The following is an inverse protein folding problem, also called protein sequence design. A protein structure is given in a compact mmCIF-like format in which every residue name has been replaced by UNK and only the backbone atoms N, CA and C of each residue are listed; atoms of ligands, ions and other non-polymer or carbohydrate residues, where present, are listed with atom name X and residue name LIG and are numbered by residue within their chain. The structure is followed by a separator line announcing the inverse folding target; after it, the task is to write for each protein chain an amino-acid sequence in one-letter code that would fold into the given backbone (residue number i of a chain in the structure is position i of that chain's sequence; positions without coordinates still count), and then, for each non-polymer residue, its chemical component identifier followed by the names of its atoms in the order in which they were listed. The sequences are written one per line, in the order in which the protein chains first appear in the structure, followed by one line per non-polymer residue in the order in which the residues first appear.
data_IF_391076267636
#
_entry.id   IF_391076267636
#
_cell.length_a   1.000
_cell.length_b   1.000
_cell.length_c   1.000
_cell.angle_alpha   90.00
_cell.angle_beta   90.00
_cell.angle_gamma   90.00
#
_symmetry.space_group_name_H-M   'P 1'
#
loop_
_entity.id
_entity.type
_entity.pdbx_description
1 polymer ?
#
# COMPACT_ATOMS: atom_id res chain seq x y z
N UNK A 1 8.12 -1.05 13.68
CA UNK A 1 9.05 -2.38 12.78
C UNK A 1 10.20 -1.11 12.56
N UNK A 2 10.05 -0.67 11.37
CA UNK A 2 10.80 0.06 10.31
C UNK A 2 11.70 1.20 11.58
N UNK A 3 10.91 2.13 12.35
CA UNK A 3 11.29 3.28 12.85
C UNK A 3 12.00 2.98 14.41
N UNK A 4 12.03 1.04 14.61
CA UNK A 4 13.20 0.62 15.30
C UNK A 4 14.06 -0.71 14.97
N UNK A 5 14.80 -0.04 13.57
CA UNK A 5 15.82 -0.64 13.01
C UNK A 5 15.52 -2.05 12.48
N UNK A 6 14.01 -2.17 12.72
CA UNK A 6 13.89 -4.10 12.10
C UNK A 6 14.09 -3.43 10.88
N UNK A 7 14.81 -4.84 9.74
CA UNK A 7 14.65 -4.95 8.17
C UNK A 7 13.62 -6.16 8.29
N UNK A 8 12.68 -5.39 7.27
CA UNK A 8 10.95 -6.18 7.35
C UNK A 8 11.52 -8.04 6.67
N UNK A 9 12.33 -7.63 5.94
CA UNK A 9 12.78 -8.90 4.84
C UNK A 9 13.47 -9.97 5.76
N UNK A 10 13.90 -9.78 6.91
CA UNK A 10 14.53 -10.42 7.88
C UNK A 10 13.82 -10.56 9.33
N UNK A 11 12.61 -10.32 9.70
CA UNK A 11 11.78 -10.06 10.40
C UNK A 11 11.97 -11.46 11.33
N UNK A 12 12.04 -10.99 12.47
CA UNK A 12 11.63 -12.29 13.30
C UNK A 12 10.60 -12.05 14.63
N UNK A 13 10.08 -13.18 14.70
CA UNK A 13 8.95 -13.37 15.86
C UNK A 13 8.76 -12.52 16.99
N UNK A 14 10.47 -12.09 17.63
CA UNK A 14 10.72 -11.32 18.62
C UNK A 14 10.13 -9.98 18.30
N UNK A 15 10.68 -9.65 17.45
CA UNK A 15 10.42 -8.22 16.33
C UNK A 15 9.90 -8.11 15.54
N UNK A 16 8.45 -8.87 15.65
CA UNK A 16 6.81 -8.56 15.27
C UNK A 16 6.30 -8.37 16.47
N UNK A 17 6.30 -9.73 17.54
CA UNK A 17 6.02 -8.84 19.21
C UNK A 17 6.18 -8.23 19.69
N UNK A 18 7.34 -7.45 19.68
CA UNK A 18 7.69 -6.28 20.42
C UNK A 18 7.19 -5.23 19.63
N UNK A 19 6.79 -5.24 18.67
CA UNK A 19 6.23 -4.03 17.50
C UNK A 19 4.62 -4.44 17.79
N UNK A 20 3.90 -5.55 18.27
CA UNK A 20 2.68 -5.35 18.56
C UNK A 20 2.13 -4.90 20.38
N UNK A 21 3.26 -5.36 20.85
CA UNK A 21 3.14 -4.52 22.45
C UNK A 21 3.42 -3.45 22.39
N UNK A 22 4.27 -2.55 21.42
CA UNK A 22 4.99 -1.60 21.44
C UNK A 22 3.27 -0.64 20.57
N UNK A 23 2.97 -0.99 20.00
CA UNK A 23 1.05 -1.04 19.31
C UNK A 23 0.08 -1.10 20.24
N UNK A 24 0.22 -1.62 21.15
CA UNK A 24 -0.70 -2.14 22.18
C UNK A 24 -0.72 -0.65 23.37
N UNK A 25 0.77 -0.30 23.30
CA UNK A 25 0.77 0.68 24.34
C UNK A 25 0.47 1.90 24.05
N UNK A 26 0.59 2.39 22.60
CA UNK A 26 0.49 3.24 21.90
C UNK A 26 -1.30 3.84 21.92
N UNK A 27 -2.24 2.32 21.58
CA UNK A 27 -3.41 2.59 21.64
C UNK A 27 -3.88 3.17 23.07
N UNK A 28 -2.91 2.06 24.15
CA UNK A 28 -3.51 2.27 25.80
C UNK A 28 -3.55 3.43 25.90
N UNK A 29 -2.47 4.26 25.84
CA UNK A 29 -2.08 5.75 25.82
C UNK A 29 -2.69 6.78 24.87
N UNK A 30 -3.43 6.70 24.23
CA UNK A 30 -4.42 7.32 23.48
C UNK A 30 -3.50 7.60 22.20
N UNK A 31 -2.75 7.69 21.84
CA UNK A 31 -1.65 8.21 20.45
C UNK A 31 -2.57 7.47 19.78
N UNK A 32 -3.05 6.64 19.49
CA UNK A 32 -4.04 6.05 18.47
C UNK A 32 -5.22 5.30 18.40
N UNK A 33 -6.21 6.33 18.10
CA UNK A 33 -7.91 6.35 18.67
C UNK A 33 -8.40 4.82 17.73
N UNK A 34 -8.08 4.24 16.65
CA UNK A 34 -8.23 2.97 16.19
C UNK A 34 -7.52 2.45 15.36
N UNK A 35 -7.90 1.14 14.98
CA UNK A 35 -6.81 0.46 13.50
C UNK A 35 -8.44 0.14 12.71
N UNK A 36 -8.36 0.60 11.83
CA UNK A 36 -9.26 0.37 11.12
C UNK A 36 -9.06 -0.43 9.62
N UNK A 37 -10.01 -0.82 8.80
CA UNK A 37 -9.70 -0.64 7.24
C UNK A 37 -9.59 0.54 6.41
N UNK A 38 -9.93 0.70 5.31
CA UNK A 38 -10.46 1.85 4.69
C UNK A 38 -11.25 2.67 5.39
N UNK A 39 -11.79 2.76 6.01
CA UNK A 39 -12.96 3.54 7.09
C UNK A 39 -12.04 4.62 7.49
N UNK A 40 -10.45 4.78 7.29
CA UNK A 40 -9.92 5.74 7.68
C UNK A 40 -9.73 7.66 7.06
N UNK A 41 -10.69 7.47 5.60
CA UNK A 41 -11.06 8.28 5.11
C UNK A 41 -11.82 9.47 5.57
N UNK A 42 -13.36 8.34 6.06
CA UNK A 42 -14.07 9.35 6.86
C UNK A 42 -13.61 9.62 8.19
N UNK A 43 -13.16 9.45 8.98
CA UNK A 43 -11.77 10.31 10.06
C UNK A 43 -11.87 11.40 9.74
N UNK A 44 -10.40 11.33 8.74
CA UNK A 44 -10.20 12.40 8.47
C UNK A 44 -10.46 13.41 7.86
N UNK A 45 -11.71 13.54 7.08
CA UNK A 45 -12.72 14.01 6.48
C UNK A 45 -13.71 14.63 7.52
N UNK A 46 -13.63 14.40 8.32
CA UNK A 46 -14.79 14.43 9.79
C UNK A 46 -13.42 15.25 10.63
N UNK A 47 -12.97 15.10 10.45
CA UNK A 47 -11.44 15.72 11.63
C UNK A 47 -11.31 14.76 12.50
N UNK A 48 -12.06 13.48 13.18
CA UNK A 48 -11.88 13.03 13.95
C UNK A 48 -10.11 12.12 14.33
N UNK A 49 -9.16 11.93 13.05
CA UNK A 49 -8.13 11.78 13.01
C UNK A 49 -7.38 13.02 12.49
N UNK A 50 -6.25 13.30 12.42
CA UNK A 50 -5.51 14.08 11.95
C UNK A 50 -4.30 13.90 11.07
N UNK A 51 -4.15 12.35 11.51
CA UNK A 51 -3.33 11.46 10.41
C UNK A 51 -3.41 9.90 10.80
N UNK A 52 -3.09 9.48 9.90
CA UNK A 52 -2.91 8.02 9.63
C UNK A 52 -2.06 7.41 8.72
N UNK A 53 -1.64 6.10 9.22
CA UNK A 53 -1.31 4.70 8.32
C UNK A 53 -2.16 4.13 7.34
N UNK A 54 -2.28 5.09 6.06
CA UNK A 54 -2.84 4.31 4.97
C UNK A 54 -2.46 4.21 3.56
N UNK A 55 -2.73 4.00 2.62
CA UNK A 55 -2.52 4.18 0.94
C UNK A 55 -1.90 5.07 0.40
N UNK A 56 -1.32 5.25 -0.61
CA UNK A 56 -0.86 6.39 -1.04
C UNK A 56 -1.91 6.64 -1.93
N UNK A 57 -2.50 5.82 -3.14
CA UNK A 57 -2.99 6.47 -4.10
C UNK A 57 -4.82 6.64 -3.43
N UNK A 58 -4.62 6.15 -1.70
CA UNK A 58 -6.49 6.95 -1.44
C UNK A 58 -6.15 7.98 -0.95
N UNK A 59 -4.77 8.36 -0.02
CA UNK A 59 -4.41 9.91 0.18
C UNK A 59 -4.56 10.86 -1.03
N UNK A 60 -3.85 10.42 -2.45
CA UNK A 60 -4.17 10.98 -3.38
C UNK A 60 -6.03 11.69 -3.91
N UNK A 61 -6.49 10.32 -3.73
CA UNK A 61 -8.24 10.95 -4.33
C UNK A 61 -8.70 11.67 -3.23
N UNK A 62 -8.35 11.20 -1.54
CA UNK A 62 -8.66 12.34 -0.50
C UNK A 62 -8.10 13.31 -0.66
N UNK A 63 -7.26 14.19 -1.14
CA UNK A 63 -6.56 15.11 -1.33
C UNK A 63 -7.64 16.03 -2.88
N UNK A 64 -7.43 15.31 -3.73
CA UNK A 64 -8.42 15.89 -4.80
C UNK A 64 -9.82 16.12 -4.37
N UNK A 65 -10.38 15.91 -3.65
CA UNK A 65 -11.64 15.76 -3.46
C UNK A 65 -12.16 16.20 -2.07
N UNK A 66 -10.59 16.89 -1.62
CA UNK A 66 -10.75 17.96 -0.65
C UNK A 66 -9.94 19.26 -0.92
N UNK A 67 -10.08 19.76 -1.93
CA UNK A 67 -9.25 21.02 -1.94
C UNK A 67 -8.31 21.12 -1.42
N UNK A 68 -7.19 20.09 -1.85
CA UNK A 68 -5.91 19.69 -1.29
C UNK A 68 -5.82 20.09 -0.07
N UNK A 69 -6.66 19.15 0.98
CA UNK A 69 -6.35 19.59 2.47
C UNK A 69 -5.55 18.53 2.44
N UNK A 70 -4.67 17.17 2.39
CA UNK A 70 -4.71 16.20 2.61
C UNK A 70 -3.43 16.01 1.84
N UNK A 71 -2.04 15.45 2.39
CA UNK A 71 -0.84 14.70 1.35
C UNK A 71 -0.82 13.33 1.75
N UNK A 72 0.09 12.96 1.22
CA UNK A 72 0.77 11.60 1.64
C UNK A 72 2.32 11.83 1.76
N UNK A 73 3.37 11.04 2.72
CA UNK A 73 4.18 10.98 3.11
C UNK A 73 5.18 9.75 3.32
N UNK A 74 6.03 9.49 2.82
CA UNK A 74 7.32 8.49 3.15
C UNK A 74 7.71 8.90 4.71
N UNK A 75 8.08 8.10 5.82
CA UNK A 75 8.37 8.42 7.05
C UNK A 75 10.17 8.27 6.40
N UNK A 76 10.73 8.92 7.41
CA UNK A 76 12.07 9.29 7.77
C UNK A 76 12.78 7.64 7.76
N UNK A 77 11.92 6.97 8.31
CA UNK A 77 12.58 5.39 8.66
C UNK A 77 12.18 4.58 7.28
N UNK A 78 11.25 4.93 6.37
CA UNK A 78 11.13 4.10 5.20
C UNK A 78 9.74 3.80 5.29
N UNK A 79 8.92 3.11 4.24
CA UNK A 79 7.48 2.75 4.05
C UNK A 79 7.86 1.10 3.64
N UNK A 80 6.47 0.58 4.38
CA UNK A 80 6.19 -0.33 3.15
C UNK A 80 6.00 -0.54 1.30
N UNK A 81 6.40 -1.18 1.05
CA UNK A 81 5.40 -1.26 -0.27
C UNK A 81 5.14 -3.08 -0.44
N UNK A 82 3.79 -2.59 -1.39
CA UNK A 82 2.75 -3.78 -2.04
C UNK A 82 2.49 -3.61 -3.31
N UNK A 83 2.14 -4.90 -3.90
CA UNK A 83 1.73 -5.44 -5.03
C UNK A 83 0.84 -6.32 -5.24
N UNK A 84 -0.35 -5.61 -6.06
CA UNK A 84 -1.51 -6.37 -6.23
C UNK A 84 -1.32 -7.75 -7.31
N UNK A 85 -1.27 -8.82 -7.81
CA UNK A 85 -1.25 -9.27 -8.93
C UNK A 85 -2.39 -10.01 -9.03
N UNK A 86 -2.50 -9.82 -10.56
CA UNK A 86 -3.45 -10.91 -11.66
C UNK A 86 -3.57 -12.09 -10.88
N UNK A 87 -3.62 -13.03 -10.95
CA UNK A 87 -3.88 -14.55 -10.83
C UNK A 87 -5.04 -15.51 -10.99
N UNK A 88 -4.78 -16.35 -11.94
CA UNK A 88 -5.79 -17.41 -12.68
C UNK A 88 -6.00 -18.67 -11.81
N UNK A 89 -6.86 -18.84 -11.28
CA UNK A 89 -7.09 -20.09 -10.48
C UNK A 89 -6.56 -21.42 -11.13
N UNK A 90 -6.44 -22.38 -10.61
CA UNK A 90 -5.68 -23.38 -11.34
C UNK A 90 -7.22 -24.10 -11.72
N UNK A 91 -8.84 -23.91 -11.47
CA UNK A 91 -9.55 -24.42 -11.46
C UNK A 91 -10.63 -23.40 -12.67
N UNK A 92 -10.25 -22.79 -13.07
CA UNK A 92 -10.57 -22.31 -14.01
C UNK A 92 -10.76 -23.04 -15.37
N UNK A 93 -12.09 -22.73 -16.11
CA UNK A 93 -12.14 -23.84 -17.23
C UNK A 93 -11.17 -23.03 -18.22
N UNK A 94 -11.10 -23.79 -19.41
CA UNK A 94 -10.21 -23.18 -20.47
C UNK A 94 -10.67 -22.01 -21.27
N UNK A 95 -11.72 -21.82 -21.16
CA UNK A 95 -12.13 -20.68 -22.04
C UNK A 95 -12.26 -19.71 -21.10
N UNK A 96 -12.50 -19.28 -19.81
CA UNK A 96 -12.43 -18.52 -18.86
C UNK A 96 -10.84 -18.01 -18.46
N UNK A 97 -9.60 -19.26 -18.58
CA UNK A 97 -8.30 -18.97 -18.56
C UNK A 97 -7.86 -18.17 -19.67
N UNK A 98 -8.50 -18.37 -20.99
CA UNK A 98 -7.92 -17.55 -22.18
C UNK A 98 -8.39 -16.33 -22.61
N UNK A 99 -9.60 -16.21 -21.39
CA UNK A 99 -10.17 -14.61 -21.82
C UNK A 99 -9.70 -13.85 -20.32
N UNK A 100 -8.46 -14.42 -18.80
CA UNK A 100 -8.29 -13.85 -18.26
C UNK A 100 -6.70 -13.50 -19.05
N UNK A 101 -6.18 -14.44 -19.30
CA UNK A 101 -4.65 -13.95 -20.29
C UNK A 101 -4.70 -12.85 -21.40
N UNK A 102 -5.98 -12.50 -21.56
CA UNK A 102 -6.33 -11.43 -23.13
C UNK A 102 -6.42 -10.30 -22.05
N UNK A 103 -7.12 -10.65 -20.74
CA UNK A 103 -7.32 -8.83 -20.32
C UNK A 103 -5.88 -8.78 -19.40
N UNK A 104 -4.94 -9.60 -18.82
CA UNK A 104 -4.00 -9.45 -18.48
C UNK A 104 -2.41 -9.00 -19.58
N UNK A 105 -2.96 -9.35 -20.78
CA UNK A 105 -2.31 -9.04 -21.53
C UNK A 105 -2.55 -7.47 -22.16
N UNK A 106 -3.84 -7.27 -22.45
CA UNK A 106 -4.29 -5.76 -22.39
C UNK A 106 -4.20 -4.72 -21.61
N UNK A 107 -4.11 -5.22 -20.14
CA UNK A 107 -3.78 -4.32 -18.87
C UNK A 107 -1.71 -4.19 -18.99
N UNK A 108 -1.13 -4.92 -19.60
CA UNK A 108 -0.08 -4.61 -19.72
C UNK A 108 0.72 -3.81 -21.02
N UNK A 109 -0.26 -3.20 -21.94
CA UNK A 109 -0.05 -2.13 -22.76
C UNK A 109 0.64 -0.97 -21.65
N UNK A 110 1.52 -0.19 -22.27
CA UNK A 110 1.95 0.49 -21.70
C UNK A 110 0.68 1.95 -21.61
N UNK A 111 0.10 2.01 -22.74
CA UNK A 111 -0.72 3.63 -22.73
C UNK A 111 -1.96 2.92 -21.56
N UNK A 112 -2.44 1.68 -21.92
CA UNK A 112 -3.81 1.13 -21.31
C UNK A 112 -3.24 1.33 -19.51
N UNK A 113 -2.13 0.87 -18.96
CA UNK A 113 -1.51 1.01 -17.86
C UNK A 113 -1.41 2.35 -17.34
N UNK A 114 -1.22 3.42 -17.83
CA UNK A 114 -0.73 4.59 -18.20
C UNK A 114 -2.34 5.26 -17.44
N UNK A 115 -3.06 5.06 -18.48
CA UNK A 115 -4.94 5.41 -17.62
C UNK A 115 -5.12 4.72 -17.00
N UNK A 116 -5.09 3.25 -16.29
CA UNK A 116 -5.53 3.44 -14.78
C UNK A 116 -4.58 3.65 -13.74
N UNK A 117 -3.50 3.85 -13.96
CA UNK A 117 -2.27 4.91 -13.19
C UNK A 117 -2.81 5.88 -13.14
N UNK A 118 -3.45 6.94 -14.09
CA UNK A 118 -4.19 8.41 -13.99
C UNK A 118 -5.04 8.20 -13.13
N UNK A 119 -5.99 7.18 -13.11
CA UNK A 119 -7.11 7.45 -12.16
C UNK A 119 -7.16 6.87 -11.09
N UNK A 120 -6.33 5.61 -10.20
CA UNK A 120 -5.70 5.27 -9.26
C UNK A 120 -4.95 5.52 -8.71
N UNK A 121 -4.10 6.42 -8.95
CA UNK A 121 -3.07 7.42 -8.52
C UNK A 121 -2.31 6.03 -7.55
N UNK A 122 -1.79 4.87 -8.18
CA UNK A 122 -0.81 3.77 -7.63
C UNK A 122 0.07 3.85 -9.18
N UNK A 123 1.08 3.19 -8.18
CA UNK A 123 2.72 3.03 -8.82
C UNK A 123 1.81 1.92 -9.55
N UNK A 124 2.23 1.96 -11.09
CA UNK A 124 2.29 0.96 -12.08
C UNK A 124 3.64 -0.05 -12.15
N UNK A 125 3.06 -1.33 -12.52
CA UNK A 125 4.40 -2.00 -12.97
C UNK A 125 5.22 -1.91 -14.36
N UNK A 126 4.36 -1.58 -15.20
CA UNK A 126 4.77 -1.06 -16.65
C UNK A 126 5.54 -0.57 -17.29
N UNK A 127 6.42 -1.28 -17.62
CA UNK A 127 7.70 -0.43 -18.24
C UNK A 127 6.88 0.53 -19.36
N UNK A 128 7.20 1.55 -19.79
CA UNK A 128 6.87 2.32 -21.09
C UNK A 128 6.02 3.21 -20.23
N UNK A 129 4.86 2.84 -19.11
CA UNK A 129 3.63 3.59 -19.30
C UNK A 129 4.21 5.19 -18.56
N UNK A 130 5.23 5.19 -17.65
CA UNK A 130 5.54 7.09 -17.69
C UNK A 130 5.93 7.81 -18.96
N UNK A 131 5.69 7.43 -19.75
CA UNK A 131 6.17 8.08 -20.87
C UNK A 131 4.65 8.23 -21.65
N UNK A 132 4.05 7.18 -21.52
CA UNK A 132 2.48 7.24 -21.96
C UNK A 132 1.82 8.23 -21.00
N UNK A 133 2.10 8.29 -19.76
CA UNK A 133 1.37 8.88 -19.26
C UNK A 133 2.06 10.63 -18.98
N UNK A 134 3.37 11.06 -19.69
CA UNK A 134 3.62 13.00 -19.88
C UNK A 134 2.63 13.03 -21.24
N UNK A 135 1.98 11.80 -21.64
CA UNK A 135 0.69 12.84 -22.70
C UNK A 135 -0.73 12.53 -21.95
N UNK A 136 -0.78 12.08 -20.59
CA UNK A 136 -2.11 12.09 -20.27
C UNK A 136 -2.28 13.23 -19.46
N UNK A 137 -1.47 12.98 -18.18
CA UNK A 137 -0.84 14.07 -17.09
C UNK A 137 0.03 14.13 -16.89
N UNK A 138 1.51 15.47 -17.50
CA UNK A 138 2.93 15.95 -17.41
C UNK A 138 3.10 15.61 -15.40
N UNK A 139 1.88 15.62 -15.06
CA UNK A 139 2.22 16.11 -13.09
C UNK A 139 2.30 14.63 -12.80
N UNK A 140 1.12 14.41 -12.81
CA UNK A 140 1.23 12.32 -12.38
C UNK A 140 2.63 11.72 -12.86
N UNK A 141 2.91 12.06 -14.22
CA UNK A 141 4.26 11.32 -14.91
C UNK A 141 5.11 12.06 -14.37
N UNK A 142 5.45 13.10 -13.40
CA UNK A 142 6.78 13.51 -12.66
C UNK A 142 6.57 12.94 -11.06
N UNK A 143 5.09 12.25 -10.35
CA UNK A 143 5.15 12.13 -9.16
C UNK A 143 5.80 11.37 -8.66
N UNK A 144 6.35 11.32 -7.86
CA UNK A 144 7.77 9.81 -7.30
C UNK A 144 6.46 8.82 -6.40
N UNK A 145 5.43 8.89 -6.54
CA UNK A 145 4.63 8.36 -5.57
C UNK A 145 3.78 7.72 -6.70
N UNK A 146 3.87 7.69 -8.18
CA UNK A 146 3.25 6.80 -9.16
C UNK A 146 4.49 6.64 -9.87
N UNK A 147 5.77 7.09 -10.12
CA UNK A 147 6.91 6.31 -10.84
C UNK A 147 8.07 6.77 -9.79
N UNK A 148 8.36 5.92 -8.74
CA UNK A 148 9.16 6.10 -7.83
C UNK A 148 11.03 6.15 -8.24
N UNK A 149 11.27 7.44 -7.99
CA UNK A 149 12.80 6.93 -8.18
C UNK A 149 13.62 6.26 -7.78
N UNK A 150 14.95 6.02 -7.79
CA UNK A 150 15.71 4.57 -7.23
C UNK A 150 15.61 5.18 -5.84
N UNK A 151 15.82 6.52 -5.19
CA UNK A 151 15.85 7.03 -3.54
C UNK A 151 14.72 6.73 -3.08
N UNK A 152 13.48 6.62 -3.63
CA UNK A 152 12.31 6.75 -3.27
C UNK A 152 12.21 4.79 -2.86
N UNK A 153 12.34 4.17 -3.65
CA UNK A 153 12.58 3.10 -4.00
C UNK A 153 13.36 1.88 -3.18
N UNK A 154 15.05 2.58 -2.90
CA UNK A 154 15.06 1.91 -1.61
C UNK A 154 14.80 2.40 -0.33
N UNK A 155 14.50 3.13 -0.24
CA UNK A 155 13.30 3.64 1.12
C UNK A 155 12.10 2.82 1.30
N UNK A 156 11.75 1.79 0.52
CA UNK A 156 10.67 1.37 0.77
C UNK A 156 11.32 -0.13 0.90
N UNK A 157 10.59 -1.07 1.76
CA UNK A 157 10.45 -2.75 1.71
C UNK A 157 9.62 -3.22 1.92
N UNK A 158 9.37 -4.25 1.37
CA UNK A 158 8.41 -5.44 1.29
C UNK A 158 8.27 -6.31 2.32
N UNK A 159 7.17 -6.59 3.20
CA UNK A 159 7.15 -7.87 4.03
C UNK A 159 7.62 -8.94 3.64
N UNK A 160 8.49 -9.45 4.63
CA UNK A 160 8.39 -10.88 4.05
C UNK A 160 7.45 -12.01 4.11
N UNK A 161 7.59 -13.29 3.33
CA UNK A 161 5.91 -13.96 3.31
C UNK A 161 6.61 -14.90 4.72
N UNK A 162 5.12 -15.21 5.49
CA UNK A 162 5.54 -15.25 6.71
C UNK A 162 4.70 -17.19 6.14
N UNK A 163 5.15 -17.81 7.21
CA UNK A 163 5.28 -19.64 7.43
C UNK A 163 3.17 -19.40 7.61
N UNK A 164 2.26 -20.32 7.19
CA UNK A 164 1.06 -21.10 8.00
C UNK A 164 1.35 -20.53 9.74
N UNK A 165 2.05 -20.67 10.27
CA UNK A 165 2.22 -20.84 11.63
C UNK A 165 1.90 -19.43 12.12
N UNK A 166 2.98 -18.37 11.63
CA UNK A 166 3.41 -17.39 11.54
C UNK A 166 2.33 -16.42 11.63
N UNK A 167 2.06 -16.67 10.07
CA UNK A 167 0.53 -16.27 9.99
C UNK A 167 -0.55 -16.25 10.78
N UNK A 168 -1.01 -16.66 11.62
CA UNK A 168 -2.01 -16.97 11.97
C UNK A 168 -1.75 -17.02 13.65
N UNK A 169 -0.29 -17.26 14.00
CA UNK A 169 0.07 -16.28 15.45
C UNK A 169 0.29 -14.84 15.54
N UNK A 170 0.50 -14.63 13.92
CA UNK A 170 1.07 -13.32 14.39
C UNK A 170 -0.39 -12.36 13.93
N UNK A 171 -1.27 -12.55 13.23
CA UNK A 171 -2.77 -12.06 13.02
C UNK A 171 -3.29 -11.95 14.28
N UNK A 172 -3.04 -13.44 14.85
CA UNK A 172 -3.93 -13.31 16.41
C UNK A 172 -3.03 -12.01 17.61
N UNK A 173 -2.16 -12.17 17.50
CA UNK A 173 -1.37 -11.21 18.00
C UNK A 173 -1.75 -9.31 17.60
N UNK A 174 -1.71 -9.41 16.67
CA UNK A 174 -2.07 -8.11 16.00
C UNK A 174 -3.60 -7.59 16.03
N UNK A 175 -4.53 -8.65 15.41
CA UNK A 175 -5.64 -8.04 16.20
C UNK A 175 -5.91 -8.07 17.77
N UNK A 176 -5.88 -8.92 18.82
CA UNK A 176 -6.07 -7.95 19.57
C UNK A 176 -5.40 -6.88 20.52
N UNK A 177 -4.06 -6.61 19.92
CA UNK A 177 -3.52 -5.66 20.41
C UNK A 177 -3.96 -4.38 19.57
N UNK A 178 -4.66 -4.37 18.30
CA UNK A 178 -5.81 -3.82 17.79
C UNK A 178 -6.99 -3.42 18.18
N UNK A 179 -7.33 -4.24 19.17
CA UNK A 179 -8.47 -4.22 19.94
C UNK A 179 -10.25 -4.80 19.50
N UNK A 180 -9.53 -5.76 18.73
CA UNK A 180 -10.77 -6.76 17.63
C UNK A 180 -10.47 -8.25 18.31
#
# INVERSE_FOLDING_TARGET
MRSQGVDLQTVTEDQFMNAVDFLAGKISDGWIRGVKGNEYAEDLTAGDAVAVIGWSGDMFILKSENEGKFDFAIPESGGTISGDNMMIPYTATAEAKANAEKLINWYYDPAIAAEVAAYVNYVTPVKGAQAEMEKIDPALAASEFIFPTEKTMANLSVFRSLTPAEETSWSEAFQKAAGN
#
